data_IF_463755360809
#
_entry.id   IF_463755360809
#
_cell.length_a   1.000
_cell.length_b   1.000
_cell.length_c   1.000
_cell.angle_alpha   90.00
_cell.angle_beta   90.00
_cell.angle_gamma   90.00
#
_symmetry.space_group_name_H-M   'P 1'
#
loop_
_entity.id
_entity.type
_entity.pdbx_description
1 polymer ?
#
# COMPACT_ATOMS: atom_id res chain seq x y z
N UNK A 1 -9.11 7.15 -19.65
CA UNK A 1 -9.91 6.50 -18.69
C UNK A 1 -11.09 5.79 -19.11
N UNK A 2 -11.11 4.11 -19.37
CA UNK A 2 -12.11 3.37 -19.45
C UNK A 2 -13.71 3.31 -18.11
N UNK A 3 -14.41 3.05 -19.02
CA UNK A 3 -15.81 3.49 -18.27
C UNK A 3 -15.89 2.62 -17.19
N UNK A 4 -15.44 1.98 -17.08
CA UNK A 4 -15.02 1.04 -15.65
C UNK A 4 -14.01 1.24 -14.42
N UNK A 5 -13.27 2.27 -15.09
CA UNK A 5 -12.28 3.07 -14.10
C UNK A 5 -12.65 3.88 -13.37
N UNK A 6 -13.82 4.77 -14.07
CA UNK A 6 -14.72 6.15 -13.27
C UNK A 6 -15.89 5.26 -12.53
N UNK A 7 -16.62 4.28 -13.13
CA UNK A 7 -17.79 3.53 -12.04
C UNK A 7 -17.70 2.16 -12.47
N UNK A 8 -17.49 1.25 -11.81
CA UNK A 8 -17.77 0.91 -10.61
C UNK A 8 -15.80 1.32 -10.21
N UNK A 9 -14.91 1.53 -10.70
CA UNK A 9 -13.62 1.71 -10.36
C UNK A 9 -12.78 0.17 -10.32
N UNK A 10 -13.57 -0.88 -10.15
CA UNK A 10 -12.92 -2.12 -10.07
C UNK A 10 -13.98 -3.22 -11.14
N UNK A 11 -12.97 -4.55 -11.71
CA UNK A 11 -14.02 -5.40 -12.33
C UNK A 11 -14.34 -6.69 -11.67
N UNK A 12 -14.82 -6.59 -11.56
CA UNK A 12 -16.01 -8.05 -10.45
C UNK A 12 -16.18 -8.88 -11.74
N UNK A 13 -15.92 -10.34 -10.97
CA UNK A 13 -15.83 -11.78 -11.68
C UNK A 13 -17.13 -12.80 -11.13
N UNK A 14 -17.81 -13.47 -11.38
CA UNK A 14 -18.57 -14.73 -10.76
C UNK A 14 -19.63 -13.88 -10.17
N UNK A 15 -20.52 -14.70 -9.49
CA UNK A 15 -21.83 -14.48 -8.71
C UNK A 15 -22.26 -14.88 -7.55
N UNK A 16 -22.60 -13.98 -6.51
CA UNK A 16 -23.01 -14.55 -5.50
C UNK A 16 -22.00 -14.29 -4.62
N UNK A 17 -21.25 -15.29 -3.79
CA UNK A 17 -20.44 -15.26 -2.60
C UNK A 17 -19.24 -15.92 -3.50
N UNK A 18 -19.18 -16.06 -5.12
CA UNK A 18 -17.91 -16.82 -5.36
C UNK A 18 -17.67 -15.44 -5.91
N UNK A 19 -18.69 -14.26 -5.96
CA UNK A 19 -17.97 -13.23 -6.73
C UNK A 19 -16.49 -12.38 -6.68
N UNK A 20 -15.34 -12.44 -6.84
CA UNK A 20 -14.17 -12.09 -6.98
C UNK A 20 -13.78 -10.47 -7.94
N UNK A 21 -13.11 -9.75 -6.65
CA UNK A 21 -12.76 -8.30 -7.80
C UNK A 21 -11.20 -8.68 -8.35
N UNK A 22 -11.18 -8.85 -10.00
CA UNK A 22 -10.03 -8.84 -11.12
C UNK A 22 -9.29 -8.22 -11.12
N UNK A 23 -9.92 -6.57 -10.80
CA UNK A 23 -9.24 -5.16 -10.95
C UNK A 23 -9.52 -4.29 -10.34
N UNK A 24 -8.63 -3.44 -10.02
CA UNK A 24 -9.19 -1.90 -9.12
C UNK A 24 -8.19 -1.09 -10.12
N UNK A 25 -9.72 -0.11 -10.30
CA UNK A 25 -8.64 1.76 -11.00
C UNK A 25 -7.91 2.39 -9.99
N UNK A 26 -7.06 3.82 -10.27
CA UNK A 26 -6.73 4.20 -9.76
C UNK A 26 -7.44 4.90 -8.87
N UNK A 27 -8.24 5.57 -9.27
CA UNK A 27 -9.28 6.29 -8.43
C UNK A 27 -10.24 5.89 -7.37
N UNK A 28 -10.38 4.27 -7.28
CA UNK A 28 -10.51 3.35 -6.47
C UNK A 28 -9.91 3.13 -5.45
N UNK A 29 -8.52 2.94 -5.64
CA UNK A 29 -7.52 2.88 -4.95
C UNK A 29 -6.88 4.58 -4.24
N UNK A 30 -6.98 5.08 -4.89
CA UNK A 30 -7.16 7.03 -4.15
C UNK A 30 -7.40 7.00 -3.05
N UNK A 31 -8.91 6.27 -2.44
CA UNK A 31 -9.63 6.46 -1.42
C UNK A 31 -8.38 6.12 -0.14
N UNK A 32 -7.49 4.84 -0.18
CA UNK A 32 -6.65 5.21 0.96
C UNK A 32 -6.81 4.25 1.60
N UNK A 33 -8.12 3.19 1.77
CA UNK A 33 -8.52 2.23 2.03
C UNK A 33 -7.52 0.85 1.78
N UNK A 34 -7.21 0.17 2.23
CA UNK A 34 -6.47 -1.14 2.54
C UNK A 34 -7.53 -2.39 1.14
N UNK A 35 -7.64 -2.89 0.20
CA UNK A 35 -8.35 -3.75 -0.29
C UNK A 35 -7.78 -5.19 -0.25
N UNK A 36 -8.74 -6.09 0.07
CA UNK A 36 -8.42 -7.19 -0.07
C UNK A 36 -8.00 -7.53 -1.23
N UNK A 37 -7.32 -8.36 -2.04
CA UNK A 37 -6.77 -9.16 -2.94
C UNK A 37 -6.63 -10.91 -3.30
N UNK A 38 -6.09 -11.44 -2.11
CA UNK A 38 -7.11 -12.68 -1.78
C UNK A 38 -6.57 -12.99 -0.30
N UNK A 39 -7.14 -14.61 -0.01
CA UNK A 39 -6.84 -14.80 1.45
C UNK A 39 -5.92 -14.42 2.52
N UNK A 40 -5.77 -13.86 3.11
CA UNK A 40 -4.74 -12.93 4.31
C UNK A 40 -4.01 -11.76 3.73
N UNK A 41 -4.47 -11.70 2.13
CA UNK A 41 -3.65 -10.46 1.42
C UNK A 41 -4.10 -9.37 1.35
N UNK A 42 -3.61 -7.74 1.69
CA UNK A 42 -4.70 -6.77 1.23
C UNK A 42 -3.66 -5.96 0.06
N UNK A 43 -4.15 -5.00 -0.53
CA UNK A 43 -3.25 -3.82 -1.13
C UNK A 43 -4.26 -2.95 -0.98
N UNK A 44 -3.18 -1.91 -0.49
CA UNK A 44 -3.23 -0.20 -0.35
C UNK A 44 -2.59 0.65 -1.03
N UNK A 45 -2.84 1.81 -1.76
CA UNK A 45 -2.36 3.03 -2.20
C UNK A 45 -2.07 3.70 -0.94
N UNK A 46 -1.29 4.55 -1.26
CA UNK A 46 -1.07 6.06 0.11
C UNK A 46 -0.16 6.45 -0.28
N UNK A 47 -0.91 7.80 -0.91
CA UNK A 47 -0.21 9.37 -0.52
C UNK A 47 0.26 9.89 0.17
N UNK A 48 1.51 9.83 0.60
CA UNK A 48 2.32 10.48 1.55
C UNK A 48 2.51 11.96 1.32
N UNK A 49 1.62 12.99 1.92
CA UNK A 49 1.05 14.42 1.39
C UNK A 49 3.07 14.95 2.02
N UNK A 50 3.34 16.46 1.31
CA UNK A 50 4.59 16.70 1.42
C UNK A 50 4.74 17.56 3.16
N UNK A 51 5.79 16.97 3.77
CA UNK A 51 5.85 17.49 4.94
C UNK A 51 5.10 16.57 6.01
N UNK A 52 4.57 15.47 5.57
CA UNK A 52 3.69 14.39 6.30
C UNK A 52 4.35 13.36 6.72
N UNK A 53 4.34 12.76 7.84
CA UNK A 53 4.61 11.42 8.38
C UNK A 53 3.25 10.06 8.48
N UNK A 54 3.30 8.87 7.73
CA UNK A 54 2.88 7.98 7.54
C UNK A 54 3.64 7.22 9.40
N UNK A 55 2.34 6.56 10.07
CA UNK A 55 3.61 5.42 11.36
C UNK A 55 2.33 4.13 11.79
N UNK A 56 3.19 3.25 10.79
CA UNK A 56 2.38 1.66 11.03
C UNK A 56 2.70 1.07 12.61
N UNK A 57 2.24 1.09 13.47
CA UNK A 57 2.47 0.47 14.97
C UNK A 57 3.17 -1.20 14.29
N UNK A 58 4.12 -1.95 15.14
CA UNK A 58 4.58 -3.01 15.57
C UNK A 58 2.64 -4.20 15.38
N UNK A 59 2.80 -5.03 14.06
CA UNK A 59 1.64 -5.64 13.89
C UNK A 59 2.53 -7.31 13.87
N UNK A 60 1.89 -8.02 14.68
CA UNK A 60 1.98 -9.65 14.83
C UNK A 60 1.78 -10.45 14.05
N UNK A 61 0.88 -9.41 13.00
CA UNK A 61 -0.20 -10.68 12.57
C UNK A 61 0.20 -10.35 10.87
N UNK A 62 0.97 -9.41 10.34
CA UNK A 62 1.65 -9.13 9.58
C UNK A 62 2.33 -8.99 8.87
N UNK A 63 2.99 -9.15 7.40
CA UNK A 63 4.37 -8.71 6.94
C UNK A 63 3.84 -7.27 6.31
N UNK A 64 4.31 -6.40 5.88
CA UNK A 64 3.97 -4.97 4.56
C UNK A 64 5.32 -5.00 3.99
N UNK A 65 4.96 -5.76 2.39
CA UNK A 65 5.54 -5.24 1.34
C UNK A 65 5.26 -4.14 1.03
N UNK A 66 6.16 -2.75 0.37
CA UNK A 66 5.97 -1.61 0.51
C UNK A 66 6.83 -1.17 -0.75
N UNK A 67 6.66 -0.83 -1.37
CA UNK A 67 6.91 -0.21 -3.12
C UNK A 67 6.75 1.19 -3.14
N UNK A 68 8.08 2.16 -3.69
CA UNK A 68 7.50 3.26 -4.40
C UNK A 68 7.03 3.51 -5.48
N UNK A 69 5.81 3.83 -5.54
CA UNK A 69 5.02 4.28 -7.20
C UNK A 69 5.53 5.65 -7.55
N UNK A 70 5.44 6.61 -6.70
CA UNK A 70 6.08 7.70 -7.54
C UNK A 70 6.84 8.63 -5.90
N UNK A 71 7.95 10.11 -6.60
CA UNK A 71 8.49 10.64 -5.36
C UNK A 71 9.59 9.99 -4.71
N UNK A 72 9.80 10.24 -3.70
CA UNK A 72 10.71 9.90 -2.43
C UNK A 72 10.23 10.14 -1.69
N UNK A 73 10.79 8.92 -0.39
CA UNK A 73 10.24 9.10 0.92
C UNK A 73 11.60 8.31 1.67
N UNK A 74 11.30 8.93 3.01
CA UNK A 74 12.48 8.58 3.86
C UNK A 74 11.53 7.49 4.34
N UNK A 75 11.90 6.41 4.96
CA UNK A 75 11.32 5.14 5.57
C UNK A 75 12.52 4.90 6.82
N UNK A 76 11.86 4.64 7.90
CA UNK A 76 12.53 4.31 9.24
C UNK A 76 11.65 2.91 10.20
N UNK A 77 12.64 2.05 9.87
CA UNK A 77 12.67 0.84 10.51
C UNK A 77 13.05 0.87 11.73
N UNK A 78 13.36 -0.02 12.81
CA UNK A 78 13.65 -0.36 14.09
C UNK A 78 14.85 0.04 14.00
N UNK A 79 16.15 -0.91 12.86
CA UNK A 79 17.18 -0.52 13.04
C UNK A 79 17.96 -0.09 12.04
N UNK A 80 16.99 0.34 11.38
CA UNK A 80 17.80 1.58 10.10
C UNK A 80 16.92 2.58 9.73
N UNK A 81 17.45 3.79 8.36
CA UNK A 81 16.72 5.02 8.04
C UNK A 81 17.60 4.67 7.28
N UNK A 82 16.41 5.26 5.54
CA UNK A 82 16.77 4.99 4.47
C UNK A 82 15.76 5.75 3.25
N UNK A 83 16.18 6.88 2.41
CA UNK A 83 15.67 7.45 1.60
C UNK A 83 15.55 6.34 0.45
N UNK A 84 14.16 6.19 -0.16
CA UNK A 84 14.14 5.72 -1.13
C UNK A 84 13.00 5.82 -2.18
N UNK A 85 13.62 5.82 -3.85
CA UNK A 85 12.80 6.76 -4.81
C UNK A 85 11.98 5.42 -5.61
N UNK A 86 11.20 5.86 -6.66
CA UNK A 86 10.75 5.19 -7.48
C UNK A 86 11.21 3.45 -7.85
N UNK A 87 10.39 2.49 -7.88
CA UNK A 87 11.15 1.70 -8.29
C UNK A 87 11.34 0.71 -6.62
N UNK A 88 11.98 1.27 -6.45
CA UNK A 88 12.23 0.88 -4.58
C UNK A 88 11.22 0.19 -3.89
N UNK A 89 11.55 -0.89 -3.39
CA UNK A 89 10.86 -1.87 -2.47
C UNK A 89 11.40 -1.56 -1.04
N UNK A 90 10.68 -2.26 0.00
CA UNK A 90 11.25 -2.40 1.59
C UNK A 90 10.12 -3.61 1.84
N UNK A 91 10.69 -4.41 2.96
CA UNK A 91 10.26 -5.07 3.89
C UNK A 91 9.74 -4.56 5.03
N UNK A 92 8.71 -4.68 5.83
CA UNK A 92 8.32 -4.05 7.02
C UNK A 92 7.88 -5.93 7.57
N UNK A 93 8.83 -6.25 8.50
CA UNK A 93 8.96 -8.01 9.31
C UNK A 93 7.32 -8.09 10.35
N UNK A 94 6.96 -9.23 10.06
CA UNK A 94 5.80 -8.99 11.79
C UNK A 94 6.40 -8.72 12.68
N UNK A 95 5.89 -8.21 13.45
CA UNK A 95 6.47 -7.34 15.22
C UNK A 95 7.47 -5.81 14.84
N UNK A 96 7.41 -5.48 13.55
CA UNK A 96 7.83 -4.09 13.80
C UNK A 96 7.35 -3.15 13.12
N UNK A 97 7.96 -1.99 13.63
CA UNK A 97 6.68 -0.78 13.57
C UNK A 97 7.65 -0.43 11.90
N UNK A 98 7.13 1.34 11.38
CA UNK A 98 7.71 0.96 10.35
C UNK A 98 6.94 2.58 10.46
N UNK A 99 7.80 3.82 9.63
CA UNK A 99 7.47 5.28 9.32
C UNK A 99 8.15 5.59 8.22
N UNK A 100 7.22 6.38 7.77
CA UNK A 100 7.19 7.34 6.55
C UNK A 100 7.09 8.21 6.99
N UNK A 101 8.40 8.82 6.29
CA UNK A 101 8.66 10.44 6.35
C UNK A 101 8.33 11.10 4.74
N UNK A 102 7.54 11.96 3.95
CA UNK A 102 7.91 12.97 2.97
C UNK A 102 8.70 14.15 3.06
N UNK A 103 9.82 14.00 3.33
CA UNK A 103 10.76 15.76 3.70
C UNK A 103 10.62 16.63 2.54
N UNK A 104 9.94 16.02 1.40
CA UNK A 104 10.45 16.81 0.20
C UNK A 104 8.44 17.53 -0.23
N UNK A 105 8.74 18.84 -1.20
CA UNK A 105 8.08 19.63 -1.73
C UNK A 105 6.56 19.04 -2.29
N UNK A 106 7.15 17.76 -2.93
CA UNK A 106 6.33 16.88 -3.99
C UNK A 106 5.69 15.85 -2.86
N UNK A 107 4.50 15.34 -3.32
CA UNK A 107 3.64 13.99 -3.00
C UNK A 107 4.64 12.63 -3.24
N UNK A 108 4.34 11.93 -2.15
CA UNK A 108 4.96 10.62 -2.86
C UNK A 108 3.75 9.49 -2.68
N UNK A 109 4.11 8.36 -3.53
CA UNK A 109 2.84 7.59 -3.68
C UNK A 109 3.49 6.09 -3.11
N UNK A 110 2.83 5.62 -2.53
CA UNK A 110 3.51 4.22 -2.28
C UNK A 110 2.75 3.28 -2.18
N UNK A 111 2.33 2.01 -2.71
CA UNK A 111 1.93 0.79 -2.93
C UNK A 111 2.73 -0.05 -1.87
N UNK A 112 1.67 -0.67 -0.60
CA UNK A 112 1.67 -2.07 0.18
C UNK A 112 0.75 -2.50 0.17
N UNK A 113 1.52 -4.08 0.05
CA UNK A 113 0.87 -5.30 -0.14
C UNK A 113 0.96 -5.74 1.56
N UNK A 114 -0.25 -6.17 2.23
CA UNK A 114 -0.10 -6.97 3.58
C UNK A 114 -0.41 -7.84 3.60
N UNK A 115 0.41 -9.04 4.45
CA UNK A 115 0.03 -10.54 3.80
C UNK A 115 0.48 -11.11 5.38
N UNK A 116 -0.30 -12.04 5.84
CA UNK A 116 0.04 -13.04 7.16
C UNK A 116 1.21 -13.37 6.92
N UNK A 117 1.85 -13.54 8.11
CA UNK A 117 3.13 -14.39 7.99
C UNK A 117 2.81 -16.20 8.07
N UNK A 118 3.09 -16.97 7.05
CA UNK A 118 3.11 -18.70 6.93
C UNK A 118 3.71 -18.55 9.02
N UNK A 119 2.65 -19.45 9.27
CA UNK A 119 3.29 -19.81 10.41
C UNK A 119 4.61 -21.06 10.51
#
# INVERSE_FOLDING_TARGET
MAEWELAPGRIRVGKGEEAENIAYSSSYLAQGRAVPVSEGTTFQVIDVQPGSSLRWAADESRIRLCSVARGIVRVKLPESGFPIGPNGMWKVRQGAACSLVNPFYLGAVVHVTAFEAAV
#
